data_IF_006994447376
#
_entry.id   IF_006994447376
#
_cell.length_a   1.000
_cell.length_b   1.000
_cell.length_c   1.000
_cell.angle_alpha   90.00
_cell.angle_beta   90.00
_cell.angle_gamma   90.00
#
_symmetry.space_group_name_H-M   'P 1'
#
loop_
_entity.id
_entity.type
_entity.pdbx_description
1 polymer ?
#
# COMPACT_ATOMS: atom_id res chain seq x y z
N UNK A 1 -38.82 -1.25 -21.60
CA UNK A 1 -38.03 -0.43 -22.42
C UNK A 1 -36.41 -1.20 -21.81
N UNK A 2 -35.85 -1.51 -22.36
CA UNK A 2 -34.48 -2.42 -21.74
C UNK A 2 -33.53 -1.47 -22.55
N UNK A 3 -32.68 -1.04 -21.79
CA UNK A 3 -31.76 -0.33 -21.58
C UNK A 3 -30.25 -1.01 -21.56
N UNK A 4 -29.34 -1.57 -22.66
CA UNK A 4 -28.06 -2.43 -22.31
C UNK A 4 -27.15 -1.64 -21.85
N UNK A 5 -26.49 -1.63 -20.86
CA UNK A 5 -25.12 -1.00 -20.80
C UNK A 5 -24.01 -1.69 -21.31
N UNK A 6 -23.57 -1.24 -21.81
CA UNK A 6 -22.03 -1.73 -22.36
C UNK A 6 -20.92 -1.87 -21.44
N UNK A 7 -20.67 -2.80 -21.06
CA UNK A 7 -19.23 -2.78 -20.36
C UNK A 7 -18.02 -2.23 -21.65
N UNK A 8 -17.15 -1.05 -20.82
CA UNK A 8 -16.06 -0.02 -21.68
C UNK A 8 -15.43 -1.11 -20.74
N UNK A 9 -14.29 -2.11 -21.08
CA UNK A 9 -12.95 -2.24 -20.82
C UNK A 9 -12.11 -1.32 -21.08
N UNK A 10 -11.39 -0.70 -20.22
CA UNK A 10 -10.60 0.12 -20.21
C UNK A 10 -9.39 -0.69 -19.94
N UNK A 11 -7.93 -0.56 -21.05
CA UNK A 11 -6.90 -1.34 -21.09
C UNK A 11 -6.24 -0.49 -19.67
N UNK A 12 -5.42 -1.47 -19.25
CA UNK A 12 -4.16 -1.68 -18.11
C UNK A 12 -3.11 -0.94 -18.66
N UNK A 13 -2.68 0.09 -18.97
CA UNK A 13 -2.06 0.70 -19.61
C UNK A 13 -0.64 1.08 -18.79
N UNK A 14 -0.66 1.63 -17.32
CA UNK A 14 0.35 1.61 -16.59
C UNK A 14 1.39 1.03 -16.10
N UNK A 15 1.46 -0.21 -16.70
CA UNK A 15 2.53 -1.30 -15.79
C UNK A 15 3.68 -1.77 -16.73
N UNK A 16 3.31 -1.22 -18.36
CA UNK A 16 4.38 -1.75 -19.55
C UNK A 16 5.57 -0.37 -19.30
N UNK A 17 5.12 0.74 -19.36
CA UNK A 17 6.03 1.59 -19.29
C UNK A 17 7.45 2.07 -18.17
N UNK A 18 7.27 1.08 -17.19
CA UNK A 18 7.83 0.97 -16.22
C UNK A 18 8.83 0.06 -16.66
N UNK A 19 9.25 -1.32 -16.73
CA UNK A 19 9.69 -1.95 -17.55
C UNK A 19 10.19 -1.70 -18.05
N UNK A 20 9.93 -1.15 -19.40
CA UNK A 20 10.61 -0.35 -20.90
C UNK A 20 11.76 0.65 -20.28
N UNK A 21 11.79 1.47 -19.17
CA UNK A 21 12.40 2.01 -18.89
C UNK A 21 13.94 2.13 -18.15
N UNK A 22 13.92 0.97 -17.43
CA UNK A 22 15.03 0.26 -17.02
C UNK A 22 15.69 -0.99 -18.09
N UNK A 23 15.14 -1.27 -19.31
CA UNK A 23 15.91 -1.63 -20.17
C UNK A 23 16.68 -1.20 -21.10
N UNK A 24 16.40 -0.17 -21.03
CA UNK A 24 16.86 1.08 -22.57
C UNK A 24 18.17 1.72 -21.31
N UNK A 25 18.33 1.83 -20.44
CA UNK A 25 19.39 2.10 -19.43
C UNK A 25 20.62 1.34 -19.48
N UNK A 26 19.95 -0.03 -19.26
CA UNK A 26 21.14 -1.05 -19.33
C UNK A 26 21.61 -1.43 -20.70
N UNK A 27 20.89 -0.67 -21.66
CA UNK A 27 21.47 -1.52 -23.42
C UNK A 27 22.90 -0.17 -23.52
N UNK A 28 22.27 1.17 -23.07
CA UNK A 28 22.92 2.41 -23.01
C UNK A 28 24.32 2.34 -22.68
N UNK A 29 24.62 1.46 -21.39
CA UNK A 29 25.96 1.24 -20.57
C UNK A 29 26.32 -0.02 -20.93
N UNK A 30 25.74 -1.10 -22.35
CA UNK A 30 26.53 -1.78 -22.98
C UNK A 30 27.72 -1.46 -24.15
N UNK A 31 26.98 -0.76 -24.68
CA UNK A 31 27.51 -0.15 -26.27
C UNK A 31 28.87 0.78 -26.09
N UNK A 32 29.05 1.93 -24.62
CA UNK A 32 29.91 2.36 -24.62
C UNK A 32 31.53 1.49 -24.09
N UNK A 33 30.90 0.37 -23.56
CA UNK A 33 32.25 -0.41 -22.84
C UNK A 33 33.17 -0.89 -23.92
N UNK A 34 32.53 -1.24 -25.37
CA UNK A 34 32.55 -1.86 -26.24
C UNK A 34 33.67 -1.29 -27.02
N UNK A 35 33.45 0.14 -27.28
CA UNK A 35 34.65 1.18 -28.27
C UNK A 35 36.05 1.26 -27.01
N UNK A 36 36.41 0.89 -26.29
CA UNK A 36 37.32 1.39 -25.47
C UNK A 36 38.52 0.14 -24.92
N UNK A 37 39.30 0.13 -26.00
CA UNK A 37 40.66 -1.17 -26.22
C UNK A 37 41.01 -1.84 -24.86
N UNK A 38 41.01 -2.78 -25.08
CA UNK A 38 42.08 -3.57 -25.35
C UNK A 38 43.45 -4.10 -23.84
N UNK A 39 43.03 -2.95 -22.72
CA UNK A 39 44.17 -3.38 -21.71
C UNK A 39 43.43 -3.23 -20.45
N UNK A 40 42.48 -3.92 -19.90
CA UNK A 40 41.79 -3.55 -18.81
C UNK A 40 41.21 -4.60 -18.16
N UNK A 41 41.49 -5.88 -18.31
CA UNK A 41 40.62 -6.98 -18.11
C UNK A 41 40.34 -7.42 -16.61
N UNK A 42 41.48 -6.98 -15.96
CA UNK A 42 41.98 -7.54 -14.22
C UNK A 42 41.00 -6.37 -13.52
N UNK A 43 40.99 -5.28 -13.85
CA UNK A 43 40.62 -4.47 -13.14
C UNK A 43 38.52 -4.07 -13.13
N UNK A 44 38.10 -5.10 -13.90
CA UNK A 44 36.17 -5.31 -14.02
C UNK A 44 36.11 -6.03 -13.05
N UNK A 45 36.99 -7.31 -13.03
CA UNK A 45 36.51 -8.64 -11.94
C UNK A 45 36.18 -8.02 -10.63
N UNK A 46 36.32 -6.88 -10.21
CA UNK A 46 36.78 -6.29 -8.18
C UNK A 46 34.87 -5.60 -8.81
N UNK A 47 34.93 -4.75 -9.75
CA UNK A 47 33.18 -4.06 -9.20
C UNK A 47 32.09 -4.80 -9.53
N UNK A 48 32.59 -5.92 -10.00
CA UNK A 48 30.80 -6.44 -10.21
C UNK A 48 30.68 -7.11 -8.81
N UNK A 49 30.69 -6.80 -7.39
CA UNK A 49 30.35 -7.03 -6.36
C UNK A 49 29.86 -6.22 -5.44
N UNK A 50 30.45 -5.27 -5.76
CA UNK A 50 29.49 -3.90 -5.19
C UNK A 50 27.67 -3.54 -5.77
N UNK A 51 27.23 -3.89 -6.56
CA UNK A 51 26.32 -3.57 -7.37
C UNK A 51 25.22 -4.32 -6.90
N UNK A 52 25.32 -5.62 -6.05
CA UNK A 52 23.80 -5.88 -5.67
C UNK A 52 23.34 -5.29 -4.09
N UNK A 53 23.24 -4.21 -3.81
CA UNK A 53 22.21 -3.15 -3.09
C UNK A 53 20.86 -2.96 -3.48
N UNK A 54 20.43 -4.64 -3.91
CA UNK A 54 18.52 -4.36 -4.20
C UNK A 54 18.12 -3.74 -2.84
N UNK A 55 17.35 -2.94 -2.58
CA UNK A 55 16.22 -2.58 -1.61
C UNK A 55 15.58 -4.24 -1.33
N UNK A 56 16.46 -4.80 -0.36
CA UNK A 56 15.12 -6.33 -0.08
C UNK A 56 14.23 -5.86 0.77
N UNK A 57 12.87 -5.33 -0.08
CA UNK A 57 11.28 -5.74 1.36
C UNK A 57 11.50 -7.29 1.84
N UNK A 58 11.00 -7.01 3.12
CA UNK A 58 11.05 -8.32 3.86
C UNK A 58 9.67 -9.10 3.05
N UNK A 59 10.00 -10.63 2.74
CA UNK A 59 9.06 -11.24 2.50
C UNK A 59 7.25 -11.09 3.06
N UNK A 60 7.91 -10.22 4.50
CA UNK A 60 6.32 -10.00 5.04
C UNK A 60 5.82 -8.92 4.99
N UNK A 61 6.50 -7.63 4.33
CA UNK A 61 6.00 -6.63 4.10
C UNK A 61 5.92 -6.45 2.82
N UNK A 62 6.25 -7.32 1.38
CA UNK A 62 5.79 -7.35 0.67
C UNK A 62 4.44 -8.39 0.43
N UNK A 63 3.98 -9.22 1.68
CA UNK A 63 2.88 -9.91 1.74
C UNK A 63 1.58 -9.18 2.17
N UNK A 64 2.39 -8.23 2.96
CA UNK A 64 1.32 -7.25 3.99
C UNK A 64 0.56 -6.19 2.68
N UNK A 65 1.48 -5.62 2.09
CA UNK A 65 1.13 -4.56 1.08
C UNK A 65 0.58 -5.76 -0.26
N UNK A 66 0.91 -6.44 -0.60
CA UNK A 66 -0.28 -7.24 -1.55
C UNK A 66 -1.28 -7.70 -0.84
N UNK A 67 -1.87 -7.93 0.16
CA UNK A 67 -3.18 -8.16 1.14
C UNK A 67 -3.79 -6.60 1.61
N UNK A 68 -3.22 -5.73 1.45
CA UNK A 68 -4.08 -4.36 1.49
C UNK A 68 -3.83 -3.62 0.73
N UNK A 69 -3.67 -4.02 -0.80
CA UNK A 69 -3.64 -3.92 -1.94
C UNK A 69 -5.27 -4.15 -2.40
N UNK A 70 -4.84 -5.48 -1.74
CA UNK A 70 -6.29 -6.90 -2.65
C UNK A 70 -7.55 -6.42 -1.52
N UNK A 71 -7.00 -5.67 -0.42
CA UNK A 71 -8.46 -5.04 0.71
C UNK A 71 -8.77 -3.82 0.05
N UNK A 72 -8.07 -2.67 -0.78
CA UNK A 72 -8.29 -1.81 -1.25
C UNK A 72 -9.33 -2.52 -2.57
N UNK A 73 -8.62 -3.06 -3.34
CA UNK A 73 -9.71 -3.33 -4.13
C UNK A 73 -11.33 -3.48 -4.21
N UNK A 74 -11.49 -4.34 -2.69
CA UNK A 74 -12.15 -4.92 -2.16
C UNK A 74 -13.69 -3.34 -1.86
N UNK A 75 -12.92 -2.86 -1.15
CA UNK A 75 -13.20 -1.30 -0.64
C UNK A 75 -13.77 -0.60 -1.81
N UNK A 76 -13.20 -0.50 -2.68
CA UNK A 76 -13.21 0.64 -3.80
C UNK A 76 -14.49 -0.07 -4.60
N UNK A 77 -14.14 -1.23 -4.85
CA UNK A 77 -16.21 -1.87 -5.55
C UNK A 77 -17.00 -2.19 -4.42
N UNK A 78 -16.80 -1.73 -3.45
CA UNK A 78 -18.13 -1.36 -2.28
C UNK A 78 -18.47 -2.76 -1.46
N UNK A 79 -17.28 -3.85 -1.63
CA UNK A 79 -17.35 -5.29 -0.74
C UNK A 79 -16.70 -5.16 0.61
N UNK A 80 -17.37 -4.39 1.28
CA UNK A 80 -16.46 -4.12 2.75
C UNK A 80 -16.80 -5.23 3.32
N UNK A 81 -17.20 -6.47 3.49
CA UNK A 81 -17.07 -7.26 4.00
C UNK A 81 -15.75 -8.39 3.27
N UNK A 82 -15.58 -8.23 2.26
CA UNK A 82 -14.28 -9.23 1.71
C UNK A 82 -13.36 -7.82 2.26
N UNK A 83 -13.41 -6.77 2.23
CA UNK A 83 -12.36 -5.96 2.84
C UNK A 83 -12.14 -6.95 4.15
N UNK A 84 -12.71 -6.62 5.06
CA UNK A 84 -12.84 -6.61 6.66
C UNK A 84 -12.32 -8.34 6.21
N UNK A 85 -12.72 -9.51 6.07
CA UNK A 85 -12.46 -11.12 5.92
C UNK A 85 -10.56 -10.60 5.59
N UNK A 86 -9.84 -9.72 4.63
CA UNK A 86 -8.95 -10.14 4.37
C UNK A 86 -7.55 -9.30 5.24
N UNK A 87 -8.63 -8.70 6.30
CA UNK A 87 -7.56 -7.77 6.96
C UNK A 87 -7.78 -8.15 8.36
N UNK A 88 -8.88 -8.44 8.73
CA UNK A 88 -9.16 -8.82 9.94
C UNK A 88 -8.13 -10.07 10.76
N UNK A 89 -7.59 -11.04 10.18
CA UNK A 89 -6.90 -12.03 9.95
C UNK A 89 -5.88 -12.33 9.51
N UNK A 90 -5.16 -11.16 8.74
CA UNK A 90 -4.15 -10.82 8.04
C UNK A 90 -2.52 -10.63 9.09
N UNK A 91 -2.39 -11.54 10.08
CA UNK A 91 -1.07 -12.00 10.92
C UNK A 91 0.20 -11.25 9.79
N UNK A 92 0.20 -10.71 8.82
CA UNK A 92 1.46 -9.99 8.20
C UNK A 92 1.81 -8.49 8.00
N UNK A 93 -0.19 -8.21 8.60
CA UNK A 93 0.34 -6.65 9.23
C UNK A 93 0.67 -6.24 9.96
N UNK A 94 0.79 -6.95 11.30
CA UNK A 94 1.31 -6.64 12.47
C UNK A 94 2.97 -7.22 12.07
N UNK A 95 3.45 -7.46 11.42
CA UNK A 95 5.00 -7.65 10.84
C UNK A 95 5.15 -6.51 9.68
N UNK A 96 4.49 -5.47 9.38
CA UNK A 96 4.54 -4.41 8.02
C UNK A 96 5.06 -3.40 8.96
N UNK A 97 6.18 -2.15 8.03
CA UNK A 97 6.09 -0.92 8.64
C UNK A 97 4.56 -0.25 8.59
N UNK A 98 4.80 0.84 9.57
CA UNK A 98 3.84 1.49 10.56
C UNK A 98 3.00 2.02 8.96
N UNK A 99 3.41 2.22 7.71
CA UNK A 99 2.05 2.80 7.46
C UNK A 99 1.25 1.94 6.73
N UNK A 100 2.00 1.16 6.57
CA UNK A 100 1.26 -0.30 5.76
C UNK A 100 0.13 -0.81 6.66
N UNK A 101 0.96 -1.13 7.79
CA UNK A 101 -0.18 -1.40 9.31
C UNK A 101 -1.12 -0.09 9.23
N UNK A 102 -1.01 1.26 9.21
CA UNK A 102 -1.56 2.30 9.11
C UNK A 102 -2.60 2.08 8.13
N UNK A 103 -2.53 2.15 6.45
CA UNK A 103 -3.57 1.47 5.73
C UNK A 103 -4.32 0.95 5.98
N UNK A 104 -3.93 -0.57 6.05
CA UNK A 104 -4.75 -1.47 6.94
C UNK A 104 -5.75 -1.07 8.10
N UNK A 105 -5.63 -0.91 8.96
CA UNK A 105 -6.46 -0.38 9.92
C UNK A 105 -7.39 0.73 9.68
N UNK A 106 -7.34 1.77 8.38
CA UNK A 106 -8.16 2.36 7.79
C UNK A 106 -8.94 2.06 6.82
N UNK A 107 -8.28 1.12 6.34
CA UNK A 107 -9.45 0.10 5.03
C UNK A 107 -10.24 -0.55 6.19
N UNK A 108 -10.01 -1.11 7.35
CA UNK A 108 -10.97 -1.93 8.38
C UNK A 108 -12.01 -0.45 9.37
N UNK A 109 -11.61 0.17 9.45
CA UNK A 109 -11.84 1.67 10.35
C UNK A 109 -13.28 1.94 9.18
N UNK A 110 -13.04 2.04 8.33
CA UNK A 110 -14.02 2.76 7.56
C UNK A 110 -15.13 1.49 7.03
N UNK A 111 -14.76 0.63 6.78
CA UNK A 111 -15.43 -0.68 6.08
C UNK A 111 -16.73 -1.46 7.51
N UNK A 112 -15.94 -1.18 8.48
CA UNK A 112 -16.54 -1.73 9.84
C UNK A 112 -17.90 -0.62 10.25
N UNK A 113 -17.43 0.77 9.90
CA UNK A 113 -17.70 1.95 10.21
C UNK A 113 -19.65 2.06 9.12
N UNK A 114 -19.22 2.20 7.71
CA UNK A 114 -20.10 1.61 6.87
C UNK A 114 -21.27 0.71 6.81
N UNK A 115 -20.41 -0.79 7.64
CA UNK A 115 -21.29 -1.71 7.72
C UNK A 115 -21.92 -1.42 9.39
N UNK A 116 -22.25 -0.56 9.87
CA UNK A 116 -22.47 0.15 11.23
C UNK A 116 -21.97 -0.74 12.42
N UNK A 117 -21.11 -1.39 12.33
CA UNK A 117 -20.28 -1.98 13.20
C UNK A 117 -19.29 -1.06 13.89
N UNK A 118 -19.98 0.10 14.49
CA UNK A 118 -19.24 0.84 15.18
C UNK A 118 -18.11 1.20 16.34
N UNK A 119 -18.67 -0.20 17.20
CA UNK A 119 -17.34 -0.56 18.13
C UNK A 119 -15.71 -1.21 17.27
N UNK A 120 -16.30 -1.85 16.89
CA UNK A 120 -14.94 -1.95 15.89
C UNK A 120 -14.23 -1.07 15.04
N UNK A 121 -15.36 -0.21 14.62
CA UNK A 121 -14.71 0.80 13.71
C UNK A 121 -13.58 1.74 14.62
N UNK A 122 -14.40 2.14 15.92
CA UNK A 122 -13.63 2.77 16.75
C UNK A 122 -12.27 2.22 17.63
N UNK A 123 -12.22 0.58 17.78
CA UNK A 123 -11.11 0.18 18.08
C UNK A 123 -9.92 0.39 16.65
N UNK A 124 -10.70 -0.05 15.63
CA UNK A 124 -9.25 0.08 14.23
C UNK A 124 -8.73 1.69 14.73
N UNK A 125 -9.51 2.86 14.63
CA UNK A 125 -9.04 3.75 14.76
C UNK A 125 -7.80 4.92 16.44
N UNK A 126 -8.26 3.34 16.91
CA UNK A 126 -7.62 3.94 18.85
C UNK A 126 -5.88 3.28 18.04
N UNK A 127 -6.03 1.77 17.48
CA UNK A 127 -4.73 1.58 16.73
C UNK A 127 -3.89 1.82 16.58
N UNK A 128 -4.95 3.06 14.97
CA UNK A 128 -3.76 3.57 14.18
C UNK A 128 -3.22 4.85 14.85
N UNK A 129 -4.32 5.54 16.39
CA UNK A 129 -3.40 6.45 17.10
C UNK A 129 -2.33 5.85 17.60
N UNK A 130 -2.46 4.30 18.18
CA UNK A 130 -1.56 3.83 18.94
C UNK A 130 -0.35 3.74 18.25
N UNK A 131 -0.17 3.33 17.15
CA UNK A 131 1.17 3.30 15.48
C UNK A 131 1.33 5.09 15.44
N UNK A 132 0.77 5.70 15.33
CA UNK A 132 0.97 6.82 14.98
C UNK A 132 0.05 7.95 15.48
N UNK A 133 0.66 9.04 17.00
CA UNK A 133 -0.31 9.17 18.10
C UNK A 133 -0.90 10.95 16.71
N UNK A 134 0.01 11.04 15.73
CA UNK A 134 -0.30 12.53 15.02
C UNK A 134 -1.03 12.62 13.85
N UNK A 135 -1.63 10.84 13.54
CA UNK A 135 -2.47 10.62 12.64
C UNK A 135 -3.71 11.71 12.32
N UNK A 136 -3.99 11.79 11.14
CA UNK A 136 -5.17 12.59 10.82
C UNK A 136 -5.56 11.79 9.82
N UNK A 137 -7.19 12.60 9.61
CA UNK A 137 -7.85 12.06 8.43
C UNK A 137 -8.20 13.82 7.04
N UNK A 138 -7.86 13.06 6.21
CA UNK A 138 -8.04 14.12 5.06
C UNK A 138 -9.21 14.86 6.01
N UNK A 139 -9.34 16.15 5.09
CA UNK A 139 -9.71 17.06 4.96
C UNK A 139 -11.45 16.59 4.86
N UNK A 140 -11.49 15.46 3.40
CA UNK A 140 -12.68 15.28 3.06
C UNK A 140 -12.73 14.15 4.17
N UNK A 141 -12.05 12.96 4.20
CA UNK A 141 -12.76 12.15 5.32
C UNK A 141 -12.86 12.47 6.82
N UNK A 142 -12.79 13.46 7.41
CA UNK A 142 -13.10 14.15 8.31
C UNK A 142 -14.14 14.47 8.55
N UNK A 143 -15.03 15.10 7.56
CA UNK A 143 -16.54 16.03 6.76
C UNK A 143 -17.33 14.78 6.59
N UNK A 144 -16.63 13.46 7.07
CA UNK A 144 -17.55 12.11 6.50
C UNK A 144 -18.71 12.13 7.19
N UNK A 145 -20.08 11.77 7.41
CA UNK A 145 -21.22 11.81 8.36
C UNK A 145 -20.66 10.25 9.37
N UNK A 146 -20.42 8.88 8.93
CA UNK A 146 -20.24 8.05 9.28
C UNK A 146 -18.83 7.73 9.39
N UNK A 147 -17.86 7.85 9.70
CA UNK A 147 -16.80 7.34 10.36
C UNK A 147 -15.88 8.80 11.15
N UNK A 148 -16.21 10.21 10.61
CA UNK A 148 -16.12 11.20 11.08
C UNK A 148 -15.81 11.46 12.49
N UNK A 149 -17.08 11.15 13.00
CA UNK A 149 -17.73 11.29 14.01
C UNK A 149 -16.69 10.18 15.66
N UNK A 150 -16.72 8.85 14.47
CA UNK A 150 -16.02 7.71 15.11
C UNK A 150 -14.61 7.84 15.56
N UNK A 151 -13.97 8.14 14.49
CA UNK A 151 -12.79 8.85 14.55
C UNK A 151 -12.14 10.12 15.68
N UNK A 152 -13.23 10.99 16.20
CA UNK A 152 -12.67 12.09 16.99
C UNK A 152 -13.22 11.24 18.20
N UNK A 153 -14.25 10.83 18.43
CA UNK A 153 -14.30 9.64 19.48
C UNK A 153 -13.20 9.47 20.01
N UNK A 154 -12.03 8.33 18.95
CA UNK A 154 -11.24 7.24 18.87
C UNK A 154 -9.95 8.39 19.43
N UNK A 155 -9.86 9.69 18.94
CA UNK A 155 -8.79 10.75 19.38
C UNK A 155 -9.11 10.99 20.85
N UNK A 156 -10.30 11.57 21.03
CA UNK A 156 -10.59 12.21 22.63
C UNK A 156 -9.93 11.06 23.16
N UNK A 157 -10.36 9.72 23.23
CA UNK A 157 -9.75 8.58 24.43
C UNK A 157 -8.57 8.05 24.55
N UNK A 158 -7.89 8.35 22.95
CA UNK A 158 -6.33 8.63 23.08
C UNK A 158 -5.70 9.08 24.22
N UNK A 159 -6.45 10.85 23.65
CA UNK A 159 -5.53 11.99 24.41
C UNK A 159 -6.21 11.98 25.93
N UNK A 160 -6.87 11.26 26.54
CA UNK A 160 -6.73 11.35 27.75
C UNK A 160 -6.78 9.95 28.60
N UNK A 161 -6.19 9.04 27.77
CA UNK A 161 -5.16 7.95 27.95
C UNK A 161 -3.48 7.63 28.14
N UNK A 162 -3.37 9.27 27.83
CA UNK A 162 -1.49 9.35 27.26
C UNK A 162 -1.38 10.46 28.49
#
# INVERSE_FOLDING_TARGET
MKQNVTAGSMPMIGTRIQQRLCATFQLRQFLISIMKGRSSLVLFLGAWLLGAGGCSTSPIQSAARTTVDSARVAYDSGDYGRTIALLSHAKEIDGADTDTQVAAHKLLAFSYCVTNRITPCRAEFSKILDLNPRFDLSPAEKGHPIWGPAFEFARRRHASSS
#
